data_IF_432650490230
#
_entry.id   IF_432650490230
#
_cell.length_a   1.000
_cell.length_b   1.000
_cell.length_c   1.000
_cell.angle_alpha   90.00
_cell.angle_beta   90.00
_cell.angle_gamma   90.00
#
_symmetry.space_group_name_H-M   'P 1'
#
loop_
_entity.id
_entity.type
_entity.pdbx_description
1 polymer ?
#
# COMPACT_ATOMS: atom_id res chain seq x y z
N UNK A 1 -11.83 -7.50 23.37
CA UNK A 1 -11.20 -5.81 23.79
C UNK A 1 -11.77 -4.72 23.00
N UNK A 2 -12.46 -3.61 23.47
CA UNK A 2 -13.34 -2.90 22.61
C UNK A 2 -12.75 -2.44 21.19
N UNK A 3 -13.46 -2.68 20.27
CA UNK A 3 -12.91 -1.90 18.87
C UNK A 3 -13.75 -0.78 18.83
N UNK A 4 -12.80 0.61 18.81
CA UNK A 4 -13.56 1.29 18.93
C UNK A 4 -12.98 2.00 17.16
N UNK A 5 -13.91 1.60 16.21
CA UNK A 5 -13.33 1.98 14.85
C UNK A 5 -13.16 3.35 14.53
N UNK A 6 -12.86 4.20 15.33
CA UNK A 6 -12.83 6.01 15.49
C UNK A 6 -11.26 6.21 15.31
N UNK A 7 -10.65 5.27 16.62
CA UNK A 7 -9.28 5.27 16.78
C UNK A 7 -8.52 4.39 16.11
N UNK A 8 -8.94 3.47 15.62
CA UNK A 8 -8.43 2.56 14.54
C UNK A 8 -8.17 3.24 13.23
N UNK A 9 -9.07 4.02 12.95
CA UNK A 9 -9.39 5.23 11.49
C UNK A 9 -8.19 6.79 11.84
N UNK A 10 -7.75 7.07 13.21
CA UNK A 10 -7.39 7.86 13.00
C UNK A 10 -5.93 7.65 13.45
N UNK A 11 -5.63 5.96 14.17
CA UNK A 11 -4.06 5.54 13.92
C UNK A 11 -3.64 5.80 12.43
N UNK A 12 -4.78 4.74 11.90
CA UNK A 12 -4.23 4.74 10.34
C UNK A 12 -4.22 6.13 9.74
N UNK A 13 -4.69 6.84 9.72
CA UNK A 13 -4.83 8.33 9.08
C UNK A 13 -2.99 9.08 9.59
N UNK A 14 -3.01 8.77 10.63
CA UNK A 14 -1.20 9.21 11.08
C UNK A 14 -0.58 8.17 10.76
N UNK A 15 -0.60 7.21 10.59
CA UNK A 15 0.62 6.04 9.65
C UNK A 15 0.73 6.31 8.53
N UNK A 16 -0.75 6.64 7.65
CA UNK A 16 -0.65 6.87 6.24
C UNK A 16 0.60 8.26 6.16
N UNK A 17 0.30 9.58 6.88
CA UNK A 17 1.33 9.91 6.73
C UNK A 17 3.10 10.08 6.89
N UNK A 18 3.23 8.91 7.41
CA UNK A 18 4.32 8.63 7.81
C UNK A 18 5.05 7.71 6.24
N UNK A 19 4.12 6.85 5.62
CA UNK A 19 4.17 6.06 4.66
C UNK A 19 4.07 7.01 3.44
N UNK A 20 3.20 8.05 3.29
CA UNK A 20 3.51 9.12 2.22
C UNK A 20 4.96 10.15 2.35
N UNK A 21 5.42 9.97 3.72
CA UNK A 21 6.46 10.96 3.81
C UNK A 21 8.15 10.19 3.21
N UNK A 22 7.66 8.83 3.36
CA UNK A 22 8.98 8.06 3.12
C UNK A 22 8.83 7.65 1.25
N UNK A 23 7.93 7.16 0.70
CA UNK A 23 7.49 7.07 -0.54
C UNK A 23 7.45 8.38 -1.25
N UNK A 24 7.23 9.51 -1.03
CA UNK A 24 7.19 10.98 -2.53
C UNK A 24 8.49 10.85 -1.69
N UNK A 25 9.03 10.94 -0.84
CA UNK A 25 10.64 12.33 -0.72
C UNK A 25 11.42 10.96 -1.06
N UNK A 26 11.04 9.65 -1.56
CA UNK A 26 12.42 8.51 -1.47
C UNK A 26 13.52 8.34 -0.53
N UNK A 27 13.01 7.94 0.72
CA UNK A 27 13.97 7.86 1.68
C UNK A 27 14.01 6.08 1.55
N UNK A 28 15.20 5.72 0.70
CA UNK A 28 15.74 4.54 0.38
C UNK A 28 15.54 3.48 1.95
N UNK A 29 15.98 4.33 2.94
CA UNK A 29 16.68 3.34 4.01
C UNK A 29 15.24 3.03 4.66
N UNK A 30 14.71 3.48 4.38
CA UNK A 30 13.14 3.28 5.51
C UNK A 30 12.17 2.16 4.34
N UNK A 31 12.21 1.81 2.84
CA UNK A 31 11.66 1.35 2.00
C UNK A 31 10.94 -0.08 2.70
N UNK A 32 12.06 -0.90 3.11
CA UNK A 32 11.46 -2.77 3.88
C UNK A 32 10.39 -2.16 4.92
N UNK A 33 10.75 -1.27 5.78
CA UNK A 33 10.05 -1.08 6.72
C UNK A 33 8.60 -0.79 6.37
N UNK A 34 8.58 0.28 5.32
CA UNK A 34 7.19 0.79 4.87
C UNK A 34 6.25 0.28 4.18
N UNK A 35 6.81 -0.57 3.47
CA UNK A 35 6.37 -2.04 2.90
C UNK A 35 5.37 -2.93 3.64
N UNK A 36 6.45 -3.37 4.60
CA UNK A 36 6.05 -4.46 5.95
C UNK A 36 4.90 -3.61 6.49
N UNK A 37 4.86 -2.42 6.87
CA UNK A 37 3.68 -1.59 7.50
C UNK A 37 2.81 -1.50 6.76
N UNK A 38 2.78 -1.31 5.47
CA UNK A 38 1.46 -1.50 4.27
C UNK A 38 0.99 -2.50 4.21
N UNK A 39 1.62 -3.92 4.22
CA UNK A 39 1.36 -5.24 4.23
C UNK A 39 0.52 -5.41 5.70
N UNK A 40 1.18 -5.38 6.55
CA UNK A 40 0.82 -5.12 7.83
C UNK A 40 -0.99 -4.76 8.11
N UNK A 41 -1.50 -3.28 7.51
CA UNK A 41 -1.97 -2.69 7.30
C UNK A 41 -3.47 -3.05 6.83
N UNK A 42 -2.47 -4.25 5.48
CA UNK A 42 -3.91 -4.31 4.49
C UNK A 42 -4.13 -6.07 4.45
N UNK A 43 -3.57 -6.75 5.57
CA UNK A 43 -3.37 -8.34 5.90
C UNK A 43 -4.75 -8.94 6.04
N UNK A 44 -5.51 -7.90 6.75
CA UNK A 44 -7.39 -8.47 6.75
C UNK A 44 -8.33 -7.82 5.95
N UNK A 45 -7.65 -6.56 5.93
CA UNK A 45 -8.97 -5.71 5.24
C UNK A 45 -8.35 -4.49 4.45
N UNK A 46 -8.89 -3.94 3.12
CA UNK A 46 -8.03 -2.35 3.06
C UNK A 46 -9.05 -1.57 3.28
N UNK A 47 -8.60 -0.47 3.63
CA UNK A 47 -9.22 0.86 4.20
C UNK A 47 -8.97 1.89 2.69
N UNK A 48 -9.92 2.56 2.78
CA UNK A 48 -9.81 3.73 1.72
C UNK A 48 -8.76 4.42 1.66
N UNK A 49 -8.03 4.30 2.76
CA UNK A 49 -7.27 5.26 3.19
C UNK A 49 -5.57 4.31 2.46
N UNK A 50 -5.68 3.05 2.67
CA UNK A 50 -4.60 2.05 1.86
C UNK A 50 -4.73 1.99 0.93
N UNK A 51 -5.90 2.09 -0.16
CA UNK A 51 -5.39 2.22 -1.22
C UNK A 51 -5.22 3.64 -1.77
N UNK A 52 -4.68 4.50 -0.88
CA UNK A 52 -3.74 5.36 -1.62
C UNK A 52 -2.75 5.63 -1.35
N UNK A 53 -2.11 4.55 -0.16
CA UNK A 53 -0.57 3.58 -0.57
C UNK A 53 -0.71 2.68 -2.03
N UNK A 54 -1.89 2.33 -2.03
CA UNK A 54 -1.17 1.57 -3.37
C UNK A 54 -1.07 2.75 -4.30
N UNK A 55 -1.53 3.40 -4.96
CA UNK A 55 -0.66 4.79 -5.70
C UNK A 55 0.58 5.07 -5.51
N UNK A 56 1.00 5.31 -4.04
CA UNK A 56 2.34 5.84 -4.09
C UNK A 56 3.31 4.70 -3.69
N UNK A 57 2.75 3.27 -3.96
CA UNK A 57 3.79 2.17 -3.92
C UNK A 57 3.88 2.14 -5.79
N UNK A 58 2.91 2.61 -6.79
CA UNK A 58 3.67 2.82 -8.15
C UNK A 58 4.09 3.76 -8.54
N UNK A 59 4.04 5.00 -7.82
CA UNK A 59 4.70 6.26 -8.28
C UNK A 59 6.10 5.85 -7.79
N UNK A 60 6.59 4.78 -6.73
CA UNK A 60 7.96 4.97 -5.92
C UNK A 60 8.48 3.80 -6.76
N UNK A 61 7.61 2.70 -7.10
CA UNK A 61 7.91 1.53 -8.31
C UNK A 61 8.86 1.82 -9.57
N UNK A 62 8.01 3.13 -9.90
CA UNK A 62 9.02 3.75 -11.21
C UNK A 62 10.16 4.60 -11.01
N UNK A 63 9.60 5.34 -9.67
CA UNK A 63 11.02 5.94 -9.50
C UNK A 63 12.27 5.18 -9.24
N UNK A 64 12.36 4.87 -7.99
CA UNK A 64 13.61 3.94 -7.18
C UNK A 64 13.20 2.80 -6.55
N UNK A 65 12.07 2.71 -6.56
CA UNK A 65 11.72 0.92 -5.46
C UNK A 65 11.85 -0.14 -6.25
N UNK A 66 11.78 -0.21 -7.51
CA UNK A 66 11.89 -1.62 -8.65
C UNK A 66 12.73 -2.83 -7.44
N UNK A 67 13.91 -2.37 -7.06
CA UNK A 67 14.72 -3.19 -6.33
C UNK A 67 13.83 -3.92 -5.27
N UNK A 68 12.94 -3.49 -4.58
CA UNK A 68 12.17 -3.78 -3.33
C UNK A 68 10.53 -4.62 -4.34
N UNK A 69 10.72 -5.36 -5.45
CA UNK A 69 9.87 -5.56 -5.68
C UNK A 69 9.15 -7.06 -5.24
N UNK A 70 10.09 -7.92 -3.99
CA UNK A 70 9.69 -8.98 -3.62
C UNK A 70 8.65 -8.25 -2.34
N UNK A 71 8.73 -7.17 -1.44
CA UNK A 71 8.15 -6.31 -0.75
C UNK A 71 6.79 -5.91 -1.32
N UNK A 72 6.69 -5.38 -2.39
CA UNK A 72 5.97 -5.06 -2.96
C UNK A 72 4.65 -5.55 -3.26
N UNK A 73 5.10 -6.83 -3.78
CA UNK A 73 4.49 -8.04 -4.45
C UNK A 73 3.68 -9.10 -2.73
N UNK A 74 4.06 -8.57 -1.93
CA UNK A 74 3.27 -8.85 -0.57
C UNK A 74 2.07 -7.73 -0.18
N UNK A 75 2.37 -7.03 -0.37
CA UNK A 75 1.20 -5.14 -0.35
C UNK A 75 0.48 -5.79 -1.38
N UNK A 76 0.78 -6.06 -2.88
CA UNK A 76 -0.05 -5.98 -3.82
C UNK A 76 -1.49 -7.37 -3.80
N UNK A 77 -0.60 -8.55 -3.38
CA UNK A 77 -1.59 -9.41 -3.16
C UNK A 77 -2.61 -9.37 -2.24
N UNK A 78 -2.15 -8.65 -0.89
CA UNK A 78 -3.49 -8.22 0.06
C UNK A 78 -4.38 -7.56 -0.88
N UNK A 79 -4.01 -6.28 -1.41
CA UNK A 79 -4.76 -5.60 -2.17
C UNK A 79 -5.71 -6.37 -2.95
N UNK A 80 -5.30 -7.25 -3.39
CA UNK A 80 -5.79 -8.51 -4.61
C UNK A 80 -6.89 -9.43 -3.75
N UNK A 81 -6.35 -10.16 -2.56
CA UNK A 81 -7.72 -11.31 -1.93
C UNK A 81 -8.30 -10.28 -0.71
N UNK A 82 -8.17 -9.14 -0.22
CA UNK A 82 -8.42 -8.53 0.98
C UNK A 82 -9.59 -7.71 0.60
N UNK A 83 -9.44 -6.98 -0.45
CA UNK A 83 -10.39 -5.93 -1.76
C UNK A 83 -10.67 -6.13 -2.79
N UNK A 84 -11.00 -7.39 -2.92
CA UNK A 84 -10.87 -7.94 -5.05
C UNK A 84 -12.23 -7.08 -5.33
N UNK A 85 -12.67 -6.52 -4.74
CA UNK A 85 -14.28 -5.32 -5.25
C UNK A 85 -13.39 -3.58 -5.48
N UNK A 86 -12.66 -3.85 -4.14
CA UNK A 86 -12.11 -2.21 -4.02
C UNK A 86 -10.92 -2.24 -5.71
N UNK A 87 -10.53 -3.60 -5.90
CA UNK A 87 -9.43 -3.47 -6.58
C UNK A 87 -10.44 -3.04 -8.45
N UNK A 88 -11.25 -3.96 -8.62
CA UNK A 88 -11.98 -3.94 -9.76
C UNK A 88 -12.82 -2.47 -9.97
N UNK A 89 -13.17 -2.22 -9.08
CA UNK A 89 -14.53 -0.55 -8.74
C UNK A 89 -13.52 0.83 -9.35
N UNK A 90 -11.56 0.16 -9.63
CA UNK A 90 -11.78 1.84 -10.26
C UNK A 90 -10.61 0.92 -11.35
N UNK A 91 -10.81 1.04 -12.29
CA UNK A 91 -10.01 0.04 -13.86
C UNK A 91 -8.76 0.54 -14.00
N UNK A 92 -8.27 1.53 -13.51
CA UNK A 92 -6.64 1.56 -13.44
C UNK A 92 -6.03 0.71 -12.47
N UNK A 93 -6.62 0.64 -11.13
CA UNK A 93 -5.45 -0.44 -10.62
C UNK A 93 -5.27 -1.73 -10.87
N UNK A 94 -5.89 -2.42 -11.59
CA UNK A 94 -6.40 -4.03 -12.25
C UNK A 94 -4.50 -3.28 -13.49
N UNK A 95 -5.12 -1.93 -13.99
CA UNK A 95 -3.49 -1.99 -15.11
C UNK A 95 -2.37 -2.15 -14.76
N UNK A 96 -2.34 -1.04 -13.27
CA UNK A 96 -1.04 -0.70 -12.26
C UNK A 96 -0.69 -2.22 -12.00
N UNK A 97 -1.30 -2.78 -11.23
CA UNK A 97 -1.08 -3.77 -10.83
C UNK A 97 -0.13 -4.57 -11.78
N UNK A 98 -1.00 -4.68 -12.76
CA UNK A 98 -0.60 -5.75 -14.27
C UNK A 98 0.80 -5.32 -15.08
N UNK A 99 0.68 -3.99 -14.68
CA UNK A 99 2.20 -3.55 -15.50
C UNK A 99 3.17 -3.47 -14.42
N UNK A 100 3.27 -3.32 -12.86
CA UNK A 100 4.35 -3.82 -12.59
C UNK A 100 5.04 -5.16 -11.87
N UNK A 101 3.80 -5.94 -12.50
CA UNK A 101 3.81 -7.62 -12.51
C UNK A 101 4.53 -8.10 -13.61
N UNK A 102 5.12 -7.29 -14.76
CA UNK A 102 5.31 -7.26 -16.05
C UNK A 102 7.14 -6.91 -15.73
N UNK A 103 7.33 -5.84 -15.00
CA UNK A 103 8.83 -5.35 -14.86
C UNK A 103 9.75 -6.19 -14.73
#
# INVERSE_FOLDING_TARGET
>A
MGDKPEILAQIEQSIFEIIAVVLRDGILDFYEEILTLIDTLTINTVSPVMWQAFYLIKEAFYRDAADYFAEIMNCLHNYVVNDTPGLISQPDRLEILFEMCKH
#
